data_IF_593611099899
#
_entry.id   IF_593611099899
#
_cell.length_a   1.000
_cell.length_b   1.000
_cell.length_c   1.000
_cell.angle_alpha   90.00
_cell.angle_beta   90.00
_cell.angle_gamma   90.00
#
_symmetry.space_group_name_H-M   'P 1'
#
loop_
_entity.id
_entity.type
_entity.pdbx_description
1 polymer ?
#
# COMPACT_ATOMS: atom_id res chain seq x y z
N UNK A 1 9.03 -4.74 -6.85
CA UNK A 1 10.47 -4.68 -6.29
C UNK A 1 10.62 -4.22 -4.56
N UNK A 2 9.46 -3.83 -3.98
CA UNK A 2 8.76 -3.64 -2.56
C UNK A 2 8.52 -4.75 -1.98
N UNK A 3 7.21 -5.85 -2.57
CA UNK A 3 6.62 -6.75 -1.87
C UNK A 3 6.90 -7.78 -0.75
N UNK A 4 8.06 -7.67 -0.52
CA UNK A 4 8.70 -8.17 0.44
C UNK A 4 8.63 -6.92 1.80
N UNK A 5 8.32 -5.94 1.63
CA UNK A 5 8.21 -5.05 2.93
C UNK A 5 6.79 -5.08 3.36
N UNK A 6 5.86 -5.15 2.10
CA UNK A 6 4.60 -5.71 2.93
C UNK A 6 4.10 -7.46 3.68
N UNK A 7 3.02 -7.58 3.04
CA UNK A 7 2.73 -9.21 4.01
C UNK A 7 2.33 -10.05 2.64
N UNK A 8 1.25 -9.78 1.95
CA UNK A 8 1.27 -11.07 0.79
C UNK A 8 0.26 -9.98 -0.07
N UNK A 9 -0.04 -10.84 -0.94
CA UNK A 9 -0.79 -10.28 -2.46
C UNK A 9 -2.16 -10.41 -1.94
N UNK A 10 -2.60 -11.03 -1.46
CA UNK A 10 -4.07 -11.42 -0.31
C UNK A 10 -4.31 -10.50 0.62
N UNK A 11 -5.75 -9.67 0.05
CA UNK A 11 -6.11 -8.36 0.62
C UNK A 11 -6.43 -8.58 2.48
N UNK A 12 -6.86 -10.20 2.34
CA UNK A 12 -7.74 -10.19 3.95
C UNK A 12 -6.23 -10.94 5.29
N UNK A 13 -5.04 -11.29 4.54
CA UNK A 13 -3.86 -12.01 5.05
C UNK A 13 -3.06 -10.24 5.15
N UNK A 14 -2.97 -9.77 4.17
CA UNK A 14 -2.54 -8.31 4.60
C UNK A 14 -3.47 -7.34 5.46
N UNK A 15 -4.63 -7.36 5.32
CA UNK A 15 -5.23 -6.44 6.26
C UNK A 15 -5.13 -6.92 8.06
N UNK A 16 -4.99 -8.40 8.24
CA UNK A 16 -5.53 -9.06 9.12
C UNK A 16 -3.63 -8.43 9.73
N UNK A 17 -2.82 -8.57 9.52
CA UNK A 17 -1.22 -8.48 9.39
C UNK A 17 -1.09 -6.88 9.56
N UNK A 18 -1.70 -5.79 9.02
CA UNK A 18 -1.64 -4.42 9.18
C UNK A 18 -2.32 -4.33 10.14
N UNK A 19 -3.67 -4.45 10.99
CA UNK A 19 -4.44 -4.03 12.15
C UNK A 19 -3.77 -4.60 13.20
N UNK A 20 -2.88 -6.01 13.45
CA UNK A 20 -2.07 -6.68 14.21
C UNK A 20 -0.78 -5.34 14.74
N UNK A 21 -0.25 -4.98 13.50
CA UNK A 21 1.36 -4.45 13.74
C UNK A 21 0.94 -2.48 13.88
N UNK A 22 -0.36 -2.18 13.84
CA UNK A 22 -0.46 -0.87 13.76
C UNK A 22 -1.04 -1.18 15.15
N UNK A 23 -2.27 -1.64 15.96
CA UNK A 23 -2.29 -1.82 17.12
C UNK A 23 -0.56 -2.22 18.36
N UNK A 24 0.13 -2.90 17.62
CA UNK A 24 1.45 -3.14 18.73
C UNK A 24 2.03 -2.06 18.42
N UNK A 25 2.39 -1.42 17.26
CA UNK A 25 3.33 0.28 17.27
C UNK A 25 2.43 1.48 18.08
N UNK A 26 1.08 1.43 18.37
CA UNK A 26 0.57 2.34 18.73
C UNK A 26 0.29 1.82 20.54
N UNK A 27 -0.08 0.30 20.63
CA UNK A 27 0.06 0.40 22.39
C UNK A 27 1.37 0.80 22.92
N UNK A 28 2.40 0.80 21.95
CA UNK A 28 3.56 1.26 22.99
C UNK A 28 3.65 2.66 22.71
N UNK A 29 3.26 3.29 22.47
CA UNK A 29 2.83 4.59 22.34
C UNK A 29 3.66 5.65 21.22
N UNK A 30 3.48 5.10 20.00
CA UNK A 30 3.94 5.48 18.79
C UNK A 30 3.08 5.78 17.76
N UNK A 31 3.11 6.54 17.13
CA UNK A 31 2.28 6.95 15.90
C UNK A 31 2.27 5.72 14.76
N UNK A 32 1.64 4.78 14.38
CA UNK A 32 1.81 4.09 13.22
C UNK A 32 1.45 4.86 11.97
N UNK A 33 2.22 4.49 10.66
CA UNK A 33 1.58 4.78 9.32
C UNK A 33 1.12 3.91 8.17
N UNK A 34 -0.01 3.91 8.60
CA UNK A 34 0.01 2.85 7.14
C UNK A 34 0.38 3.43 5.59
N UNK A 35 1.04 2.63 4.79
CA UNK A 35 2.18 3.00 3.59
C UNK A 35 1.73 1.51 2.52
N UNK A 36 2.19 1.79 0.90
CA UNK A 36 1.61 3.71 0.61
C UNK A 36 0.50 3.37 -0.36
N UNK A 37 -0.31 4.42 0.13
CA UNK A 37 -1.72 4.75 -0.36
C UNK A 37 -1.53 5.42 -1.44
N UNK A 38 -2.10 4.80 -2.56
CA UNK A 38 -2.39 3.44 -3.29
C UNK A 38 -1.88 3.27 -4.61
N UNK A 39 -2.02 2.22 -4.88
CA UNK A 39 -1.57 2.33 -6.65
C UNK A 39 0.33 1.86 -6.70
N UNK A 40 0.57 1.80 -5.75
CA UNK A 40 2.38 2.12 -5.89
C UNK A 40 2.57 0.26 -5.86
N UNK A 41 2.59 -0.37 -7.36
CA UNK A 41 2.80 -1.57 -6.90
C UNK A 41 4.02 -1.82 -7.82
N UNK A 42 5.04 -1.18 -8.31
CA UNK A 42 6.23 -0.92 -9.73
C UNK A 42 6.76 0.08 -8.89
N UNK A 43 8.33 0.16 -8.64
CA UNK A 43 9.32 1.06 -8.72
C UNK A 43 9.69 1.42 -9.68
N UNK A 44 9.24 1.23 -11.15
CA UNK A 44 9.94 1.90 -12.49
C UNK A 44 9.03 3.02 -12.81
N UNK A 45 9.33 3.99 -12.87
CA UNK A 45 8.96 5.44 -13.21
C UNK A 45 7.85 5.69 -11.86
N UNK A 46 7.96 5.46 -10.56
CA UNK A 46 7.78 5.65 -9.68
C UNK A 46 7.33 6.91 -8.91
N UNK A 47 8.44 7.84 -9.57
CA UNK A 47 9.17 8.68 -9.89
C UNK A 47 9.26 9.62 -11.50
N UNK A 48 9.19 10.72 -11.36
CA UNK A 48 9.68 11.26 -12.80
C UNK A 48 10.96 11.00 -12.97
N UNK A 49 11.71 10.68 -14.59
CA UNK A 49 13.30 10.21 -14.97
C UNK A 49 13.48 11.30 -15.75
N UNK A 50 14.08 11.94 -15.34
CA UNK A 50 14.58 13.66 -16.69
C UNK A 50 14.95 12.83 -17.53
N UNK A 51 14.87 13.02 -18.74
CA UNK A 51 14.48 12.69 -20.21
C UNK A 51 13.93 11.54 -20.81
N UNK A 52 13.44 10.89 -19.80
CA UNK A 52 12.93 9.79 -20.22
C UNK A 52 11.21 9.56 -19.71
N UNK A 53 11.11 10.02 -18.85
CA UNK A 53 9.36 10.27 -18.44
C UNK A 53 9.08 11.65 -17.57
N UNK A 54 8.63 12.09 -17.81
CA UNK A 54 7.90 13.86 -17.61
C UNK A 54 7.62 13.66 -16.04
N UNK A 55 6.15 12.90 -16.20
CA UNK A 55 5.91 12.36 -14.72
C UNK A 55 5.72 11.05 -14.45
N UNK A 56 5.58 10.96 -12.97
CA UNK A 56 5.21 9.55 -12.32
C UNK A 56 4.43 8.62 -13.16
N UNK A 57 4.65 7.06 -13.25
CA UNK A 57 3.58 6.40 -13.44
C UNK A 57 1.98 6.77 -12.87
N UNK A 58 1.09 6.49 -13.19
CA UNK A 58 -0.21 6.12 -13.50
C UNK A 58 -0.75 5.04 -12.82
N UNK A 59 -1.25 4.87 -12.00
CA UNK A 59 -2.18 3.10 -11.70
C UNK A 59 -3.85 3.55 -12.15
N UNK A 60 -3.77 3.42 -13.36
CA UNK A 60 -5.35 3.39 -13.38
C UNK A 60 -6.06 2.06 -13.13
N UNK A 61 -6.67 1.83 -12.10
CA UNK A 61 -7.35 0.97 -11.32
C UNK A 61 -8.69 1.35 -11.22
N UNK A 62 -9.74 0.05 -11.58
CA UNK A 62 -11.24 0.17 -11.57
C UNK A 62 -11.80 0.29 -10.25
N UNK A 63 -13.13 1.18 -10.05
CA UNK A 63 -13.50 0.39 -8.58
C UNK A 63 -13.99 -0.25 -7.90
N UNK A 64 -14.41 -1.42 -8.25
CA UNK A 64 -14.38 -2.77 -7.98
C UNK A 64 -13.31 -3.22 -7.42
N UNK A 65 -12.00 -3.11 -8.25
CA UNK A 65 -10.67 -3.73 -7.97
C UNK A 65 -9.98 -2.83 -6.90
N UNK A 66 -10.59 -1.67 -6.77
CA UNK A 66 -9.92 -0.85 -5.82
C UNK A 66 -10.25 -1.26 -4.57
N UNK A 67 -11.93 -0.85 -4.66
CA UNK A 67 -12.61 -1.97 -3.16
C UNK A 67 -12.31 -3.08 -2.59
N UNK A 68 -11.93 -3.96 -3.66
CA UNK A 68 -12.26 -5.99 -3.30
C UNK A 68 -10.51 -6.32 -2.95
N UNK A 69 -9.71 -5.37 -3.40
CA UNK A 69 -8.20 -5.98 -3.58
C UNK A 69 -7.18 -4.93 -2.66
N UNK A 70 -7.08 -3.48 -3.39
CA UNK A 70 -5.81 -2.65 -2.76
C UNK A 70 -6.25 -1.83 -1.51
N UNK A 71 -7.65 -1.32 -1.72
CA UNK A 71 -8.00 -0.87 -0.31
C UNK A 71 -8.40 -1.73 0.44
N UNK A 72 -8.70 -2.96 0.43
CA UNK A 72 -8.93 -3.79 1.54
C UNK A 72 -8.28 -3.69 3.13
N UNK A 73 -6.84 -4.02 2.66
CA UNK A 73 -6.11 -3.74 3.74
C UNK A 73 -6.00 -2.15 4.62
N UNK A 74 -6.30 -1.26 3.56
CA UNK A 74 -6.54 0.05 4.55
C UNK A 74 -7.46 0.02 5.44
N UNK A 75 -8.54 -0.64 4.86
CA UNK A 75 -9.53 -0.50 5.69
C UNK A 75 -9.31 -1.03 6.95
N UNK A 76 -9.30 -2.21 7.07
CA UNK A 76 -8.45 -3.11 8.10
C UNK A 76 -7.69 -2.02 9.03
N UNK A 77 -6.49 -1.18 8.76
CA UNK A 77 -5.90 -0.56 9.24
C UNK A 77 -6.45 1.03 10.06
N UNK A 78 -8.06 1.39 9.77
CA UNK A 78 -8.35 2.47 9.93
C UNK A 78 -9.26 2.17 11.29
#
# INVERSE_FOLDING_TARGET
>A
GRNWEGFSPDPVLTGVGMAETITGIQDAGVIACAKHFIGYEQEHFRQAVSGVAEYAYSANIDDKTMHELYLWPFADAV
#
